data_IF_484856292541
#
_entry.id   IF_484856292541
#
_cell.length_a   1.000
_cell.length_b   1.000
_cell.length_c   1.000
_cell.angle_alpha   90.00
_cell.angle_beta   90.00
_cell.angle_gamma   90.00
#
_symmetry.space_group_name_H-M   'P 1'
#
loop_
_entity.id
_entity.type
_entity.pdbx_description
1 polymer ?
#
# COMPACT_ATOMS: atom_id res chain seq x y z
N UNK A 1 -1.14 -28.05 -5.28
CA UNK A 1 -1.53 -27.09 -5.22
C UNK A 1 -1.27 -25.80 -6.05
N UNK A 2 -1.60 -25.30 -7.10
CA UNK A 2 -0.70 -24.32 -7.88
C UNK A 2 -1.10 -22.53 -7.34
N UNK A 3 -0.53 -21.69 -6.98
CA UNK A 3 0.01 -20.79 -6.54
C UNK A 3 0.18 -19.44 -7.78
N UNK A 4 -0.86 -18.60 -7.94
CA UNK A 4 -0.47 -17.74 -9.31
C UNK A 4 0.06 -16.50 -8.20
N UNK A 5 1.52 -16.32 -8.82
CA UNK A 5 1.75 -14.42 -7.95
C UNK A 5 1.65 -13.70 -9.30
N UNK A 6 1.01 -12.72 -8.66
CA UNK A 6 1.80 -11.56 -9.58
C UNK A 6 2.60 -10.38 -8.92
N UNK A 7 2.93 -10.30 -9.87
CA UNK A 7 3.33 -9.31 -9.95
C UNK A 7 3.66 -8.09 -9.90
N UNK A 8 4.44 -7.29 -8.91
CA UNK A 8 4.65 -5.49 -8.43
C UNK A 8 5.66 -4.86 -9.28
N UNK A 9 4.81 -3.67 -9.47
CA UNK A 9 5.78 -2.96 -10.39
C UNK A 9 5.20 -1.65 -9.55
N UNK A 10 6.39 -0.67 -10.08
CA UNK A 10 6.09 0.81 -9.35
C UNK A 10 7.26 1.78 -10.43
N UNK A 11 7.13 2.94 -10.51
CA UNK A 11 7.58 3.75 -10.66
C UNK A 11 9.07 3.84 -9.75
N UNK A 12 10.53 3.83 -10.35
CA UNK A 12 11.51 4.11 -10.31
C UNK A 12 11.61 5.19 -9.52
N UNK A 13 11.88 6.19 -10.43
CA UNK A 13 12.10 7.87 -10.06
C UNK A 13 11.24 8.01 -8.93
N UNK A 14 10.16 7.39 -8.60
CA UNK A 14 9.35 7.65 -7.42
C UNK A 14 9.55 7.00 -6.16
N UNK A 15 10.04 5.78 -6.21
CA UNK A 15 10.70 4.80 -5.28
C UNK A 15 11.65 5.53 -4.63
N UNK A 16 12.91 6.37 -4.90
CA UNK A 16 13.92 7.04 -4.85
C UNK A 16 13.57 8.03 -4.40
N UNK A 17 12.34 9.12 -4.61
CA UNK A 17 11.69 10.11 -4.19
C UNK A 17 11.10 9.50 -2.73
N UNK A 18 10.54 8.32 -2.74
CA UNK A 18 9.93 8.16 -0.99
C UNK A 18 11.08 7.97 -0.34
N UNK A 19 12.39 7.10 -0.66
CA UNK A 19 13.17 6.90 0.31
C UNK A 19 13.94 7.82 0.70
N UNK A 20 13.50 9.33 -0.12
CA UNK A 20 14.87 10.67 0.83
C UNK A 20 13.82 11.12 1.21
N UNK A 21 12.14 10.91 1.01
CA UNK A 21 11.71 12.32 1.62
C UNK A 21 11.14 11.61 2.57
N UNK A 22 10.77 10.40 2.67
CA UNK A 22 9.84 9.43 3.93
C UNK A 22 10.66 8.33 4.15
N UNK A 23 11.30 7.97 4.11
CA UNK A 23 12.48 7.11 4.66
C UNK A 23 11.61 5.61 4.38
N UNK A 24 10.99 5.42 3.05
CA UNK A 24 9.65 4.20 2.97
C UNK A 24 10.46 4.09 1.55
N UNK A 25 10.05 2.63 1.40
CA UNK A 25 9.97 2.63 -0.07
C UNK A 25 9.29 1.78 -0.67
N UNK A 26 8.99 0.65 -1.98
CA UNK A 26 7.97 0.11 -2.37
C UNK A 26 8.64 -1.35 -2.07
N UNK A 27 9.61 -1.58 -1.77
CA UNK A 27 10.52 -2.62 -1.26
C UNK A 27 9.91 -3.34 0.00
N UNK A 28 10.11 -2.12 0.91
CA UNK A 28 9.55 -2.41 2.20
C UNK A 28 7.73 -2.88 2.28
N UNK A 29 7.34 -1.81 1.52
CA UNK A 29 5.77 -2.12 1.58
C UNK A 29 5.34 -3.45 0.72
N UNK A 30 6.42 -3.95 -0.12
CA UNK A 30 6.29 -5.25 -0.56
C UNK A 30 6.63 -6.64 0.49
N UNK A 31 7.82 -6.19 1.04
CA UNK A 31 8.20 -7.20 2.35
C UNK A 31 6.84 -7.43 3.49
N UNK A 32 6.03 -6.29 3.54
CA UNK A 32 5.25 -6.18 4.93
C UNK A 32 3.95 -7.09 4.37
N UNK A 33 3.32 -6.64 3.02
CA UNK A 33 2.73 -7.59 2.42
C UNK A 33 2.80 -8.91 2.57
N UNK A 34 4.21 -9.01 2.26
CA UNK A 34 4.33 -10.98 2.04
C UNK A 34 4.36 -11.29 3.54
N UNK A 35 4.51 -10.91 4.83
CA UNK A 35 4.48 -10.78 5.89
C UNK A 35 2.90 -10.60 6.90
N UNK A 36 2.05 -10.71 5.99
CA UNK A 36 0.71 -10.31 6.04
C UNK A 36 0.45 -8.91 7.26
N UNK A 37 1.06 -7.98 7.17
CA UNK A 37 0.54 -6.64 7.85
C UNK A 37 -0.16 -5.59 6.87
N UNK A 38 -1.00 -6.68 6.23
CA UNK A 38 -2.12 -5.60 5.44
C UNK A 38 -3.38 -5.75 6.84
N UNK A 39 -4.05 -4.15 7.04
CA UNK A 39 -5.31 -3.92 7.86
C UNK A 39 -6.47 -4.67 7.18
N UNK A 40 -6.58 -3.66 5.84
CA UNK A 40 -7.65 -3.88 4.94
C UNK A 40 -7.32 -3.28 3.38
N UNK A 41 -8.06 -3.63 2.68
CA UNK A 41 -8.06 -3.17 1.29
C UNK A 41 -9.27 -2.41 1.18
N UNK A 42 -9.43 -1.05 0.45
CA UNK A 42 -10.84 -0.71 0.06
C UNK A 42 -10.59 0.15 -1.38
N UNK A 43 -12.13 0.67 -1.81
CA UNK A 43 -11.61 1.47 -2.88
C UNK A 43 -11.34 2.78 -2.91
N UNK A 44 -10.71 3.60 -3.87
CA UNK A 44 -10.35 4.79 -4.00
C UNK A 44 -11.79 5.38 -3.72
N UNK A 45 -11.53 6.62 -3.09
CA UNK A 45 -12.72 7.44 -2.26
C UNK A 45 -13.13 7.96 -3.32
N UNK A 46 -12.59 8.56 -4.63
CA UNK A 46 -12.33 9.24 -5.63
C UNK A 46 -12.66 8.58 -6.84
N UNK A 47 -13.76 7.46 -7.32
CA UNK A 47 -13.87 6.75 -8.41
C UNK A 47 -13.52 7.90 -9.51
N UNK A 48 -14.27 9.03 -9.55
CA UNK A 48 -14.29 9.25 -10.75
C UNK A 48 -12.94 10.04 -11.16
N UNK A 49 -12.24 10.42 -10.84
CA UNK A 49 -10.96 10.66 -11.03
C UNK A 49 -9.72 9.76 -11.37
N UNK A 50 -9.94 8.56 -10.09
CA UNK A 50 -8.99 7.35 -10.15
C UNK A 50 -9.91 6.01 -10.24
N UNK A 51 -10.25 6.05 -11.82
CA UNK A 51 -11.79 4.69 -11.67
C UNK A 51 -10.17 2.97 -11.99
N UNK A 52 -11.07 2.29 -10.93
CA UNK A 52 -10.25 1.42 -10.58
C UNK A 52 -9.45 1.31 -9.84
N UNK A 53 -9.00 1.99 -9.21
CA UNK A 53 -8.42 2.17 -8.33
C UNK A 53 -8.19 1.91 -6.73
N UNK A 54 -7.79 0.78 -6.10
CA UNK A 54 -7.55 0.25 -4.51
C UNK A 54 -6.63 0.73 -3.93
N UNK A 55 -6.46 0.71 -2.68
CA UNK A 55 -6.01 1.29 -1.59
C UNK A 55 -5.57 0.12 -0.44
N UNK A 56 -4.04 -0.43 0.05
CA UNK A 56 -3.87 -1.30 0.65
C UNK A 56 -3.62 -0.54 1.76
N UNK A 57 -4.12 -0.41 2.60
CA UNK A 57 -3.61 -0.09 4.24
C UNK A 57 -3.00 -1.36 4.80
N UNK A 58 -1.17 -0.48 5.20
CA UNK A 58 -0.08 -1.48 5.42
C UNK A 58 0.04 -0.91 6.58
N UNK A 59 0.67 -2.12 7.37
CA UNK A 59 1.11 -1.87 8.90
C UNK A 59 2.31 -1.68 8.63
N UNK A 60 3.17 -0.77 9.07
CA UNK A 60 4.77 -0.75 9.02
C UNK A 60 5.33 0.01 10.50
N UNK A 61 5.58 -0.76 11.73
CA UNK A 61 6.10 -0.63 12.89
C UNK A 61 4.50 -0.16 13.62
N UNK A 62 3.30 -0.29 13.34
CA UNK A 62 2.32 0.16 14.09
C UNK A 62 1.82 1.48 13.49
N UNK A 63 2.30 1.79 12.21
CA UNK A 63 1.65 3.12 11.36
C UNK A 63 1.39 2.41 10.26
N UNK A 64 0.20 3.08 9.89
CA UNK A 64 -0.59 2.92 8.71
C UNK A 64 0.16 3.42 7.45
N UNK A 65 0.71 2.93 6.33
CA UNK A 65 0.52 3.39 5.41
C UNK A 65 -0.44 3.33 4.30
N UNK A 66 -1.06 3.87 3.26
CA UNK A 66 -2.18 4.03 2.49
C UNK A 66 -1.15 4.01 0.74
N UNK A 67 -1.50 2.75 0.00
CA UNK A 67 -0.68 2.33 -0.94
C UNK A 67 -1.59 2.05 -1.91
N UNK A 68 -2.07 3.33 -2.73
CA UNK A 68 -2.99 2.69 -4.26
C UNK A 68 -2.58 2.44 -5.01
N UNK A 69 -3.13 1.36 -6.05
CA UNK A 69 -2.61 0.46 -6.58
C UNK A 69 -3.79 0.50 -7.84
N UNK A 70 -3.16 -0.39 -8.69
CA UNK A 70 -3.95 -0.47 -9.73
C UNK A 70 -4.01 -2.50 -10.47
N UNK A 71 -5.14 -2.89 -10.92
CA UNK A 71 -4.81 -4.48 -10.94
C UNK A 71 -4.36 -4.34 -12.80
N UNK A 72 -3.40 -4.76 -13.21
CA UNK A 72 -3.40 -5.02 -14.75
C UNK A 72 -3.41 -6.72 -14.64
N UNK A 73 -3.60 -6.66 -15.84
CA UNK A 73 -4.01 -8.62 -16.31
C UNK A 73 -2.59 -9.98 -15.61
N UNK A 74 -1.24 -8.88 -15.40
CA UNK A 74 -0.36 -9.80 -14.98
C UNK A 74 0.42 -9.23 -14.10
N UNK A 75 0.53 -7.85 -13.37
CA UNK A 75 0.83 -7.03 -12.71
C UNK A 75 -0.21 -6.01 -11.45
N UNK A 76 0.29 -5.59 -10.65
CA UNK A 76 -0.36 -5.16 -9.55
C UNK A 76 0.89 -3.64 -9.77
N UNK A 77 0.19 -2.63 -10.09
CA UNK A 77 1.09 -1.40 -10.44
C UNK A 77 0.69 -0.71 -8.73
N UNK A 78 2.26 0.00 -7.97
CA UNK A 78 1.97 0.48 -6.87
C UNK A 78 2.28 1.90 -7.19
N UNK A 79 1.05 2.70 -7.00
CA UNK A 79 1.61 4.28 -7.41
C UNK A 79 1.98 5.25 -6.30
N UNK A 80 1.84 5.35 -4.94
CA UNK A 80 2.84 5.66 -4.01
C UNK A 80 2.71 5.09 -3.21
N UNK A 81 3.25 6.14 -1.80
CA UNK A 81 3.24 5.30 -0.52
C UNK A 81 2.91 6.96 0.11
N UNK A 82 1.87 6.95 1.43
CA UNK A 82 1.26 7.71 2.07
C UNK A 82 0.68 7.83 3.18
N UNK A 83 1.70 7.95 4.65
CA UNK A 83 1.39 7.75 6.11
C UNK A 83 0.27 8.24 6.37
N UNK A 84 -0.55 7.52 6.68
CA UNK A 84 -1.82 8.14 7.20
C UNK A 84 -2.28 8.31 8.59
N UNK A 85 -1.92 9.30 9.31
CA UNK A 85 -2.16 9.64 10.61
C UNK A 85 -3.49 9.42 11.24
N UNK A 86 -4.38 9.50 10.37
CA UNK A 86 -6.02 9.32 10.53
C UNK A 86 -6.04 7.60 10.57
N UNK A 87 -5.78 7.10 9.64
CA UNK A 87 -5.87 5.18 9.46
C UNK A 87 -5.38 5.02 10.52
N UNK A 88 -3.92 5.75 11.02
CA UNK A 88 -3.30 4.92 12.34
C UNK A 88 -4.27 4.89 13.62
N UNK A 89 -4.78 5.85 13.82
CA UNK A 89 -5.69 6.39 15.08
C UNK A 89 -6.35 5.16 14.89
N UNK A 90 -7.64 5.04 13.60
CA UNK A 90 -8.65 4.36 13.26
C UNK A 90 -8.23 2.72 14.13
N UNK A 91 -6.91 2.69 12.84
CA UNK A 91 -6.47 0.95 13.39
C UNK A 91 -5.97 0.76 14.81
N UNK A 92 -5.42 1.99 15.43
CA UNK A 92 -5.48 1.51 17.25
C UNK A 92 -6.42 1.70 17.45
N UNK A 93 -7.42 2.02 17.50
CA UNK A 93 -8.74 2.26 18.49
C UNK A 93 -9.11 0.73 17.63
N UNK A 94 -9.29 0.55 17.26
CA UNK A 94 -9.84 -1.04 16.79
C UNK A 94 -9.18 -2.25 16.87
N UNK A 95 -7.87 -2.00 17.17
CA UNK A 95 -7.44 -3.45 17.27
C UNK A 95 -5.78 -3.34 18.63
N UNK A 96 -5.91 -1.93 18.92
CA UNK A 96 -5.24 -1.58 20.08
C UNK A 96 -5.58 -1.87 21.60
N UNK A 97 -5.58 -1.68 22.03
CA UNK A 97 -6.32 -1.49 23.24
C UNK A 97 -5.80 -0.49 24.32
#
# INVERSE_FOLDING_TARGET
MYTYLMKFEWNSGKNEKLKKERNISFEQIIFHLSEGDLWKIADHPNQNDYPGQKIYFVIVDGYIYLVPFIVDDDYIFLKTIIPSRKATKDYTQENGD
#
